data_IF_380638886291
#
_entry.id   IF_380638886291
#
_cell.length_a   1.000
_cell.length_b   1.000
_cell.length_c   1.000
_cell.angle_alpha   90.00
_cell.angle_beta   90.00
_cell.angle_gamma   90.00
#
_symmetry.space_group_name_H-M   'P 1'
#
loop_
_entity.id
_entity.type
_entity.pdbx_description
1 polymer ?
#
# COMPACT_ATOMS: atom_id res chain seq x y z
N UNK A 1 65.25 -51.09 -22.75
CA UNK A 1 64.07 -50.70 -23.18
C UNK A 1 63.01 -50.45 -21.86
N UNK A 2 62.21 -49.00 -22.02
CA UNK A 2 61.94 -47.81 -21.24
C UNK A 2 60.74 -47.51 -21.79
N UNK A 3 59.89 -47.64 -22.10
CA UNK A 3 58.35 -46.97 -22.56
C UNK A 3 57.93 -45.47 -21.34
N UNK A 4 58.05 -44.74 -22.03
CA UNK A 4 57.10 -43.50 -21.54
C UNK A 4 55.27 -43.58 -21.58
N UNK A 5 55.06 -43.58 -20.56
CA UNK A 5 53.65 -43.29 -21.12
C UNK A 5 53.20 -41.92 -20.78
N UNK A 6 52.96 -41.83 -21.95
CA UNK A 6 51.92 -40.09 -21.71
C UNK A 6 50.95 -40.16 -21.33
N UNK A 7 50.72 -39.27 -20.01
CA UNK A 7 49.36 -39.31 -18.60
C UNK A 7 48.80 -38.12 -19.88
N UNK A 8 47.83 -38.50 -20.11
CA UNK A 8 46.92 -37.09 -20.86
C UNK A 8 46.26 -36.27 -19.11
N UNK A 9 46.78 -35.19 -19.51
CA UNK A 9 45.80 -34.42 -18.71
C UNK A 9 44.54 -33.90 -19.39
N UNK A 10 43.14 -34.76 -18.72
CA UNK A 10 42.30 -34.25 -18.71
C UNK A 10 41.90 -32.96 -18.07
N UNK A 11 41.40 -32.17 -19.46
CA UNK A 11 41.48 -30.70 -18.71
C UNK A 11 39.97 -30.71 -18.29
N UNK A 12 40.07 -30.69 -16.97
CA UNK A 12 38.29 -30.47 -15.79
C UNK A 12 37.55 -29.35 -16.64
N UNK A 13 36.85 -29.30 -17.36
CA UNK A 13 35.66 -28.16 -17.65
C UNK A 13 35.13 -27.25 -16.34
N UNK A 14 35.62 -26.93 -15.91
CA UNK A 14 35.57 -26.10 -14.35
C UNK A 14 33.80 -25.74 -14.88
N UNK A 15 32.89 -27.12 -14.58
CA UNK A 15 31.51 -26.88 -14.56
C UNK A 15 31.16 -26.09 -12.67
N UNK A 16 31.60 -24.56 -12.39
CA UNK A 16 31.04 -24.13 -11.45
C UNK A 16 31.25 -22.56 -11.36
N UNK A 17 32.41 -22.30 -11.93
CA UNK A 17 32.58 -20.63 -11.80
C UNK A 17 31.23 -19.84 -12.26
N UNK A 18 30.30 -20.15 -13.15
CA UNK A 18 29.28 -19.58 -13.39
C UNK A 18 28.13 -19.22 -12.26
N UNK A 19 28.27 -20.72 -11.10
CA UNK A 19 27.58 -20.77 -10.06
C UNK A 19 28.01 -19.72 -8.95
N UNK A 20 29.49 -19.24 -9.09
CA UNK A 20 30.08 -18.34 -7.98
C UNK A 20 29.83 -17.05 -8.52
N UNK A 21 29.50 -16.82 -9.76
CA UNK A 21 29.62 -15.17 -10.03
C UNK A 21 27.97 -14.98 -9.87
N UNK A 22 26.81 -15.87 -10.00
CA UNK A 22 25.47 -15.71 -9.77
C UNK A 22 24.79 -16.07 -8.57
N UNK A 23 25.93 -16.44 -7.46
CA UNK A 23 25.30 -15.76 -5.88
C UNK A 23 25.87 -14.70 -5.24
N UNK A 24 25.84 -13.62 -6.05
CA UNK A 24 26.17 -12.41 -6.12
C UNK A 24 25.48 -11.57 -7.12
N UNK A 25 24.77 -11.82 -8.24
CA UNK A 25 24.09 -10.86 -8.86
C UNK A 25 22.46 -11.58 -8.61
N UNK A 26 22.36 -12.45 -7.87
CA UNK A 26 20.92 -13.08 -7.54
C UNK A 26 20.44 -12.70 -6.66
N UNK A 27 20.71 -12.26 -5.42
CA UNK A 27 20.37 -11.14 -4.25
C UNK A 27 20.48 -9.98 -4.39
N UNK A 28 20.84 -9.20 -5.47
CA UNK A 28 20.59 -8.05 -5.44
C UNK A 28 19.26 -7.94 -6.55
N UNK A 29 19.69 -9.13 -7.69
CA UNK A 29 18.92 -8.66 -8.71
C UNK A 29 17.45 -9.33 -8.29
N UNK A 30 17.16 -9.90 -7.28
CA UNK A 30 15.94 -10.52 -6.55
C UNK A 30 15.58 -9.11 -5.41
N UNK A 31 16.48 -8.65 -4.71
CA UNK A 31 15.98 -7.35 -4.10
C UNK A 31 15.37 -5.90 -5.10
N UNK A 32 15.91 -6.37 -6.06
CA UNK A 32 15.61 -5.17 -7.16
C UNK A 32 14.03 -4.94 -7.56
N UNK A 33 13.79 -6.65 -7.81
CA UNK A 33 12.61 -7.22 -8.04
C UNK A 33 11.62 -7.36 -7.51
N UNK A 34 11.77 -7.45 -6.33
CA UNK A 34 11.21 -7.77 -4.85
C UNK A 34 10.50 -6.33 -4.42
N UNK A 35 11.90 -5.55 -4.25
CA UNK A 35 11.16 -3.81 -4.26
C UNK A 35 10.68 -3.03 -5.07
N UNK A 36 10.42 -3.71 -6.83
CA UNK A 36 9.47 -3.17 -7.03
C UNK A 36 8.19 -3.79 -7.24
N UNK A 37 8.22 -4.97 -6.66
CA UNK A 37 6.76 -5.84 -6.93
C UNK A 37 6.25 -4.71 -5.64
N UNK A 38 6.65 -5.13 -4.41
CA UNK A 38 6.26 -4.57 -3.01
C UNK A 38 5.90 -3.02 -3.19
N UNK A 39 6.74 -2.32 -3.48
CA UNK A 39 6.70 -0.77 -4.03
C UNK A 39 5.56 -0.57 -5.02
N UNK A 40 5.00 -1.59 -5.76
CA UNK A 40 4.19 -1.21 -7.05
C UNK A 40 2.70 -1.72 -6.61
N UNK A 41 2.70 -2.79 -5.56
CA UNK A 41 1.26 -3.41 -4.97
C UNK A 41 1.03 -2.18 -3.79
N UNK A 42 1.76 -1.56 -2.41
CA UNK A 42 1.76 -0.26 -1.68
C UNK A 42 1.47 0.73 -2.45
N UNK A 43 1.59 1.10 -4.04
CA UNK A 43 0.97 2.65 -4.08
C UNK A 43 -0.23 1.59 -4.79
N UNK A 44 -0.22 0.78 -5.56
CA UNK A 44 -2.10 0.51 -6.00
C UNK A 44 -2.87 0.78 -4.76
N UNK A 45 -2.58 -0.23 -3.40
CA UNK A 45 -2.86 0.27 -2.50
C UNK A 45 -3.62 1.45 -1.88
N UNK A 46 -2.49 2.23 -2.06
CA UNK A 46 -2.56 3.90 -1.49
C UNK A 46 -3.75 4.22 -1.95
N UNK A 47 -3.80 4.20 -4.01
CA UNK A 47 -4.63 4.73 -4.77
C UNK A 47 -5.82 3.95 -4.88
N UNK A 48 -6.23 2.78 -4.29
CA UNK A 48 -7.28 2.11 -4.53
C UNK A 48 -8.22 2.65 -3.17
N UNK A 49 -7.46 2.79 -1.90
CA UNK A 49 -8.01 3.68 -0.62
C UNK A 49 -8.55 4.93 -0.92
N UNK A 50 -7.60 5.85 -1.53
CA UNK A 50 -7.70 7.24 -2.11
C UNK A 50 -9.26 7.34 -2.95
N UNK A 51 -8.94 7.16 -3.80
CA UNK A 51 -10.23 6.49 -4.93
C UNK A 51 -11.50 6.18 -3.92
N UNK A 52 -10.96 5.24 -2.88
CA UNK A 52 -12.77 4.35 -2.00
C UNK A 52 -13.15 5.67 -1.27
N UNK A 53 -11.93 5.95 -0.59
CA UNK A 53 -12.49 7.28 0.08
C UNK A 53 -13.13 8.40 -0.53
N UNK A 54 -12.56 8.79 -1.69
CA UNK A 54 -13.52 9.58 -2.65
C UNK A 54 -15.14 9.02 -3.06
N UNK A 55 -15.23 8.19 -3.38
CA UNK A 55 -16.56 7.55 -3.99
C UNK A 55 -17.12 7.72 -2.43
N UNK A 56 -16.99 7.40 -1.54
CA UNK A 56 -17.56 7.08 0.24
C UNK A 56 -18.14 8.38 0.16
N UNK A 57 -17.16 9.92 0.23
CA UNK A 57 -17.48 11.07 0.14
C UNK A 57 -18.79 11.65 -1.11
N UNK A 58 -18.36 10.97 -2.36
CA UNK A 58 -19.46 11.87 -3.38
C UNK A 58 -20.91 10.89 -2.86
N UNK A 59 -21.01 9.71 -2.18
CA UNK A 59 -22.44 8.93 -1.85
C UNK A 59 -22.98 9.68 -0.88
N UNK A 60 -21.70 10.41 0.17
CA UNK A 60 -22.51 11.15 1.20
C UNK A 60 -23.56 12.06 0.25
N UNK A 61 -22.39 12.66 -0.40
CA UNK A 61 -23.69 13.99 -1.16
C UNK A 61 -25.13 13.79 -1.32
N UNK A 62 -25.80 12.61 -1.46
CA UNK A 62 -26.89 12.65 -1.82
C UNK A 62 -27.88 12.33 -0.35
N UNK A 63 -27.22 12.84 0.55
CA UNK A 63 -28.32 13.10 1.94
C UNK A 63 -28.77 14.61 1.68
N UNK A 64 -30.12 14.58 1.56
CA UNK A 64 -31.23 15.34 1.96
C UNK A 64 -30.64 16.43 2.95
N UNK A 65 -30.89 15.79 4.28
CA UNK A 65 -31.64 16.61 5.22
C UNK A 65 -30.20 16.35 6.00
N UNK A 66 -28.78 16.31 5.69
CA UNK A 66 -27.67 16.44 6.46
C UNK A 66 -27.53 17.83 6.77
N UNK A 67 -27.61 18.47 7.77
CA UNK A 67 -27.12 19.92 7.85
C UNK A 67 -26.42 20.38 9.00
N UNK A 68 -26.02 19.51 10.13
CA UNK A 68 -24.89 19.24 10.56
C UNK A 68 -23.71 18.76 10.46
N UNK A 69 -22.36 18.46 11.40
CA UNK A 69 -21.31 17.71 11.07
C UNK A 69 -21.60 16.12 11.57
N UNK A 70 -22.69 16.41 13.04
CA UNK A 70 -22.65 14.92 13.27
C UNK A 70 -23.38 14.24 12.18
N UNK A 71 -24.64 14.88 11.71
CA UNK A 71 -25.33 13.91 10.49
C UNK A 71 -24.33 13.67 9.43
N UNK A 72 -23.37 14.32 9.08
CA UNK A 72 -22.23 14.33 8.00
C UNK A 72 -21.52 12.88 8.02
N UNK A 73 -21.15 12.92 9.75
CA UNK A 73 -19.93 11.51 9.97
C UNK A 73 -20.87 10.40 9.68
N UNK A 74 -22.08 10.53 10.64
CA UNK A 74 -22.79 9.78 10.77
C UNK A 74 -23.27 8.96 8.87
N UNK A 75 -23.70 9.83 8.03
CA UNK A 75 -24.03 9.13 7.01
C UNK A 75 -22.77 8.58 6.44
N UNK A 76 -21.63 9.10 6.39
CA UNK A 76 -20.40 8.74 6.08
C UNK A 76 -19.63 7.71 6.47
N UNK A 77 -20.40 7.61 7.78
CA UNK A 77 -20.23 6.09 8.67
C UNK A 77 -21.43 4.99 8.07
N UNK A 78 -22.36 5.36 7.76
CA UNK A 78 -23.45 4.26 7.43
C UNK A 78 -22.76 3.82 6.00
N UNK A 79 -22.54 4.85 4.80
CA UNK A 79 -22.18 4.14 3.88
C UNK A 79 -20.55 3.56 3.83
N UNK A 80 -19.94 4.04 4.31
CA UNK A 80 -18.35 3.46 4.39
C UNK A 80 -18.23 1.98 5.62
N UNK A 81 -19.39 1.70 5.99
CA UNK A 81 -19.80 0.49 6.63
C UNK A 81 -20.27 -0.51 5.51
N UNK A 82 -20.56 0.20 4.60
CA UNK A 82 -21.54 -0.97 3.40
C UNK A 82 -20.18 -0.92 2.18
N UNK A 83 -19.67 0.01 1.40
CA UNK A 83 -19.05 0.27 0.55
C UNK A 83 -17.16 0.02 0.85
N UNK A 84 -16.80 0.18 2.20
CA UNK A 84 -15.31 -0.33 2.51
C UNK A 84 -15.48 -1.79 3.38
N UNK A 85 -16.30 -2.44 3.17
CA UNK A 85 -16.73 -3.81 3.88
C UNK A 85 -15.65 -5.03 3.48
N UNK A 86 -15.33 -5.96 4.55
CA UNK A 86 -14.11 -7.14 4.04
C UNK A 86 -15.72 -8.01 3.32
N UNK A 87 -14.58 -8.57 2.03
CA UNK A 87 -15.80 -9.59 1.47
C UNK A 87 -16.72 -9.14 0.67
N UNK A 88 -17.14 -7.84 0.73
CA UNK A 88 -17.78 -7.62 -0.77
C UNK A 88 -17.50 -7.84 -1.68
N UNK A 89 -18.61 -8.48 -2.75
CA UNK A 89 -18.00 -7.92 -4.50
C UNK A 89 -18.48 -6.69 -5.01
N UNK A 90 -19.09 -6.51 -4.95
CA UNK A 90 -19.74 -4.95 -4.77
C UNK A 90 -18.84 -4.03 -4.35
N UNK A 91 -17.75 -4.32 -3.34
CA UNK A 91 -17.00 -3.18 -2.36
C UNK A 91 -16.23 -2.57 -3.46
N UNK A 92 -15.71 -1.63 -2.87
CA UNK A 92 -14.52 -0.08 -3.29
C UNK A 92 -12.82 -1.37 -3.60
N UNK A 93 -12.46 -1.74 -2.33
CA UNK A 93 -11.88 -2.07 -1.96
C UNK A 93 -11.03 -3.36 -2.63
N UNK A 94 -10.45 -3.28 -3.51
CA UNK A 94 -9.32 -4.10 -4.36
C UNK A 94 -8.78 -5.47 -3.20
N UNK A 95 -8.70 -5.35 -2.09
CA UNK A 95 -8.28 -5.80 -1.12
C UNK A 95 -8.99 -5.71 0.49
N UNK A 96 -9.66 -6.45 1.66
CA UNK A 96 -9.70 -6.23 2.37
C UNK A 96 -8.97 -6.93 3.46
N UNK A 97 -7.92 -6.74 4.18
CA UNK A 97 -7.05 -7.47 5.26
C UNK A 97 -8.22 -7.08 6.86
N UNK A 98 -7.58 -7.97 7.37
CA UNK A 98 -8.20 -8.21 8.76
C UNK A 98 -8.08 -6.77 9.66
N UNK A 99 -6.22 -6.30 8.80
CA UNK A 99 -6.11 -5.10 9.51
C UNK A 99 -6.59 -3.79 8.70
N UNK A 100 -7.51 -3.84 8.14
CA UNK A 100 -8.58 -2.56 7.55
C UNK A 100 -8.99 -1.75 8.92
N UNK A 101 -8.87 -0.47 8.40
CA UNK A 101 -9.11 0.14 9.63
C UNK A 101 -10.20 1.79 8.32
N UNK A 102 -10.89 2.34 8.64
CA UNK A 102 -11.46 3.29 8.15
C UNK A 102 -11.95 4.60 9.20
N UNK A 103 -12.11 5.82 8.97
CA UNK A 103 -12.16 6.62 10.28
C UNK A 103 -12.44 8.35 8.97
N UNK A 104 -13.48 8.63 9.72
CA UNK A 104 -14.39 9.96 9.06
C UNK A 104 -13.87 11.00 10.07
N UNK A 105 -13.80 12.28 10.09
CA UNK A 105 -13.87 13.40 10.89
C UNK A 105 -13.72 14.51 9.43
N UNK A 106 -15.14 15.26 10.25
CA UNK A 106 -15.85 16.19 9.61
C UNK A 106 -15.63 17.44 10.42
N UNK A 107 -15.79 18.62 9.90
CA UNK A 107 -15.43 19.77 10.88
C UNK A 107 -16.10 20.63 10.64
N UNK A 108 -16.52 22.26 10.80
CA UNK A 108 -16.98 23.13 10.54
C UNK A 108 -15.82 24.18 10.28
N UNK A 109 -16.02 23.93 8.27
CA UNK A 109 -15.13 24.69 7.45
C UNK A 109 -14.74 26.15 8.42
N UNK A 110 -15.97 27.19 9.11
CA UNK A 110 -15.14 28.37 9.51
C UNK A 110 -14.72 28.32 10.39
N UNK A 111 -14.30 27.41 10.76
CA UNK A 111 -13.34 27.43 12.40
C UNK A 111 -11.90 26.55 11.65
N UNK A 112 -11.49 26.93 10.78
CA UNK A 112 -9.91 26.90 10.11
C UNK A 112 -8.81 26.37 11.26
N UNK A 113 -8.37 25.61 11.10
CA UNK A 113 -7.10 25.32 11.79
C UNK A 113 -5.79 26.05 11.81
N UNK A 114 -5.07 26.63 12.61
CA UNK A 114 -4.26 28.06 12.33
C UNK A 114 -3.48 27.58 11.20
N UNK A 115 -3.73 28.41 10.40
CA UNK A 115 -3.36 28.78 8.85
C UNK A 115 -4.06 28.63 7.74
N UNK A 116 -5.25 28.00 7.78
CA UNK A 116 -6.07 27.52 7.05
C UNK A 116 -6.88 28.80 6.27
N UNK A 117 -7.28 28.76 5.05
CA UNK A 117 -7.98 29.93 4.90
C UNK A 117 -9.96 29.49 5.52
N UNK A 118 -10.66 30.61 6.07
CA UNK A 118 -12.31 30.52 6.45
C UNK A 118 -12.78 29.87 5.39
N UNK A 119 -13.13 28.73 5.42
CA UNK A 119 -14.49 28.50 4.44
C UNK A 119 -15.63 28.41 4.61
N UNK A 120 -17.00 28.35 4.00
CA UNK A 120 -18.15 28.61 4.52
C UNK A 120 -19.04 27.20 4.12
N UNK A 121 -19.00 26.05 4.36
CA UNK A 121 -19.54 24.99 4.45
C UNK A 121 -19.20 24.14 5.86
N UNK A 122 -19.16 22.24 5.32
CA UNK A 122 -18.24 21.53 6.35
C UNK A 122 -17.64 20.54 5.41
N UNK A 123 -16.32 20.66 5.87
CA UNK A 123 -15.63 19.66 5.38
C UNK A 123 -15.39 18.66 6.12
N UNK A 124 -15.70 17.48 5.07
CA UNK A 124 -15.38 16.01 6.05
C UNK A 124 -13.64 15.54 5.08
N UNK A 125 -13.19 14.64 5.99
CA UNK A 125 -11.89 13.95 5.40
C UNK A 125 -12.02 12.49 5.73
N UNK A 126 -11.93 11.48 4.78
CA UNK A 126 -12.04 10.10 5.06
C UNK A 126 -10.87 9.81 4.96
N UNK A 127 -10.25 8.73 5.62
CA UNK A 127 -9.24 8.19 5.90
C UNK A 127 -9.40 6.29 6.02
N UNK A 128 -8.55 5.90 4.77
CA UNK A 128 -9.27 4.23 4.97
C UNK A 128 -7.57 3.91 5.14
N UNK A 129 -6.98 3.02 5.79
CA UNK A 129 -5.74 2.28 6.58
C UNK A 129 -5.70 0.23 6.65
N UNK A 130 -4.78 0.50 5.93
CA UNK A 130 -3.95 -1.27 6.64
C UNK A 130 -2.67 -1.48 6.20
N UNK A 131 -2.49 -2.94 6.82
CA UNK A 131 -1.09 -3.34 6.84
C UNK A 131 -0.69 -3.45 5.34
N UNK A 132 0.34 -3.37 4.84
CA UNK A 132 0.65 -3.66 3.73
C UNK A 132 0.18 -5.17 3.00
N UNK A 133 0.11 -5.55 2.09
CA UNK A 133 0.14 -6.88 1.41
C UNK A 133 1.50 -7.70 1.33
N UNK A 134 2.32 -6.82 1.25
CA UNK A 134 3.44 -7.52 1.61
C UNK A 134 4.40 -6.85 2.02
N UNK A 135 5.09 -7.04 3.20
CA UNK A 135 5.92 -6.61 4.07
C UNK A 135 7.35 -7.01 3.47
N UNK A 136 8.31 -5.80 3.76
CA UNK A 136 9.70 -6.17 3.58
C UNK A 136 10.28 -7.00 4.14
N UNK A 137 11.30 -8.03 3.62
CA UNK A 137 12.16 -8.48 3.84
C UNK A 137 12.89 -8.45 5.02
N UNK A 138 13.09 -8.76 5.95
CA UNK A 138 14.34 -8.22 6.82
C UNK A 138 16.12 -8.62 6.62
N UNK A 139 16.92 -8.15 6.18
CA UNK A 139 18.31 -7.71 5.57
C UNK A 139 19.33 -7.69 7.10
N UNK A 140 19.82 -9.13 7.07
CA UNK A 140 21.16 -8.66 8.30
C UNK A 140 21.81 -7.61 7.65
N UNK A 141 21.92 -6.49 8.64
CA UNK A 141 22.71 -5.39 8.32
C UNK A 141 22.06 -4.30 7.76
N UNK A 142 20.65 -4.13 7.01
CA UNK A 142 20.34 -3.42 5.93
C UNK A 142 18.83 -2.89 6.78
N UNK A 143 18.25 -3.69 7.65
CA UNK A 143 17.00 -3.66 8.12
C UNK A 143 15.79 -4.35 7.21
N UNK A 144 14.80 -4.25 7.25
CA UNK A 144 13.35 -4.19 6.38
C UNK A 144 13.96 -3.93 4.85
N UNK A 145 13.86 -4.55 3.60
CA UNK A 145 13.96 -4.23 2.22
C UNK A 145 13.15 -4.92 1.72
N UNK A 146 12.13 -3.92 0.77
CA UNK A 146 11.97 -2.58 0.55
C UNK A 146 11.45 -1.88 2.00
N UNK A 147 11.53 -0.79 2.60
CA UNK A 147 11.12 -0.05 3.79
C UNK A 147 9.65 0.66 3.44
N UNK A 148 8.52 0.25 4.31
CA UNK A 148 7.41 0.25 3.82
C UNK A 148 6.87 1.18 5.39
N UNK A 149 5.94 1.80 5.43
CA UNK A 149 5.57 2.07 6.57
C UNK A 149 4.43 1.08 7.30
N UNK A 150 4.33 0.74 8.35
CA UNK A 150 3.64 -0.59 8.99
C UNK A 150 2.18 -0.03 8.49
N UNK A 151 1.44 0.60 8.27
CA UNK A 151 -0.10 0.98 7.58
C UNK A 151 0.52 2.08 6.89
N UNK A 152 -0.67 1.81 5.76
CA UNK A 152 -0.47 2.15 4.54
C UNK A 152 -1.57 2.78 4.62
N UNK A 153 -1.78 4.01 3.97
CA UNK A 153 -3.14 5.30 4.25
C UNK A 153 -3.43 5.55 2.76
N UNK A 154 -5.03 5.78 2.05
CA UNK A 154 -5.15 6.85 1.28
C UNK A 154 -6.66 7.56 1.90
N UNK A 155 -6.39 8.83 1.63
CA UNK A 155 -7.23 9.98 2.49
C UNK A 155 -8.13 10.63 1.13
N UNK A 156 -9.11 11.01 1.42
CA UNK A 156 -9.98 11.90 0.61
C UNK A 156 -10.73 12.93 1.19
N UNK A 157 -10.80 14.19 0.82
CA UNK A 157 -11.57 15.48 1.22
C UNK A 157 -12.57 15.78 0.37
N UNK A 158 -13.32 16.09 1.13
CA UNK A 158 -14.70 16.94 0.47
C UNK A 158 -15.26 18.39 1.23
N UNK A 159 -15.46 18.84 1.01
CA UNK A 159 -16.35 21.01 1.41
C UNK A 159 -17.97 20.30 0.83
N UNK A 160 -18.58 20.14 1.93
CA UNK A 160 -20.32 19.87 1.70
C UNK A 160 -20.91 21.25 1.92
#
# INVERSE_FOLDING_TARGET
MARPNFSRAIQQRQKGAVAIEFVFIFPVFFIICYAIIVYGLAFMLVQNFTYASEEVLRAALACEDCSSVEEWETQINNIASVRLKKNDADGLLIYSPDSLSWASDCRDAATPAAGQPALDGIICEVTVSSAPLLDGITMPGFGKLPDLPNLLSGKASLLF
#
